data_IF_077929779371
#
_entry.id   IF_077929779371
#
_cell.length_a   1.000
_cell.length_b   1.000
_cell.length_c   1.000
_cell.angle_alpha   90.00
_cell.angle_beta   90.00
_cell.angle_gamma   90.00
#
_symmetry.space_group_name_H-M   'P 1'
#
loop_
_entity.id
_entity.type
_entity.pdbx_description
1 polymer ?
#
# COMPACT_ATOMS: atom_id res chain seq x y z
N UNK A 1 8.68 -25.11 9.84
CA UNK A 1 7.15 -24.89 10.12
C UNK A 1 6.79 -25.35 11.60
N UNK A 2 6.77 -24.01 12.47
CA UNK A 2 6.29 -24.28 13.60
C UNK A 2 5.48 -25.02 13.88
N UNK A 3 5.37 -26.38 14.70
CA UNK A 3 4.73 -27.05 15.72
C UNK A 3 3.46 -26.24 16.14
N UNK A 4 2.49 -26.29 15.53
CA UNK A 4 1.28 -25.61 16.21
C UNK A 4 0.73 -26.74 17.73
N UNK A 5 0.92 -25.41 18.60
CA UNK A 5 0.57 -26.21 19.79
C UNK A 5 -0.80 -26.60 20.13
N UNK A 6 -0.78 -27.40 20.83
CA UNK A 6 -2.44 -28.38 21.17
C UNK A 6 -3.51 -27.32 21.82
N UNK A 7 -4.60 -27.12 21.64
CA UNK A 7 -5.56 -26.47 22.52
C UNK A 7 -5.70 -26.67 23.93
N UNK A 8 -5.32 -26.13 24.74
CA UNK A 8 -5.59 -26.13 26.27
C UNK A 8 -6.62 -25.44 26.88
N UNK A 9 -7.39 -25.80 28.00
CA UNK A 9 -8.63 -25.63 28.99
C UNK A 9 -8.18 -25.06 29.97
N UNK A 10 -9.18 -23.96 30.67
CA UNK A 10 -8.49 -23.49 32.06
C UNK A 10 -10.17 -22.56 32.37
N UNK A 11 -10.13 -22.40 33.36
CA UNK A 11 -10.77 -21.55 33.79
C UNK A 11 -10.85 -19.70 34.25
N UNK A 12 -11.08 -18.72 34.13
CA UNK A 12 -11.10 -17.46 33.98
C UNK A 12 -11.38 -17.35 35.89
N UNK A 13 -10.12 -17.31 36.10
CA UNK A 13 -10.06 -17.14 37.65
C UNK A 13 -10.17 -15.45 38.22
N UNK A 14 -9.59 -14.72 37.41
CA UNK A 14 -9.73 -13.07 37.22
C UNK A 14 -10.13 -12.48 36.18
N UNK A 15 -10.73 -10.99 36.37
CA UNK A 15 -11.18 -9.99 34.46
C UNK A 15 -11.08 -8.82 35.84
N UNK A 16 -10.59 -8.27 34.92
CA UNK A 16 -10.68 -6.88 35.05
C UNK A 16 -11.27 -5.75 33.54
N UNK A 17 -12.58 -5.69 33.60
CA UNK A 17 -13.22 -5.60 32.72
C UNK A 17 -12.87 -3.87 32.20
N UNK A 18 -12.86 -3.28 32.86
CA UNK A 18 -12.26 -1.78 32.58
C UNK A 18 -10.63 -1.66 31.70
N UNK A 19 -10.33 -2.79 32.00
CA UNK A 19 -8.54 -2.64 31.16
C UNK A 19 -8.90 -3.81 30.65
N UNK A 20 -9.47 -4.10 30.39
CA UNK A 20 -9.80 -5.69 29.48
C UNK A 20 -8.92 -6.66 29.32
N UNK A 21 -8.47 -7.22 30.66
CA UNK A 21 -7.51 -8.14 31.37
C UNK A 21 -7.70 -9.18 31.92
N UNK A 22 -7.40 -10.24 32.04
CA UNK A 22 -7.72 -11.37 33.68
C UNK A 22 -6.75 -12.19 33.45
N UNK A 23 -7.00 -13.64 34.18
CA UNK A 23 -6.10 -14.21 34.46
C UNK A 23 -6.84 -15.80 34.00
N UNK A 24 -6.05 -16.84 33.87
CA UNK A 24 -6.73 -18.25 33.32
C UNK A 24 -6.00 -18.92 34.13
N UNK A 25 -6.59 -19.39 35.12
CA UNK A 25 -5.73 -20.88 35.82
C UNK A 25 -5.69 -22.26 34.95
N UNK A 26 -4.99 -22.69 34.07
CA UNK A 26 -4.69 -23.72 33.36
C UNK A 26 -5.79 -25.07 34.22
N UNK A 27 -6.53 -26.21 33.71
CA UNK A 27 -6.64 -27.04 34.32
C UNK A 27 -5.69 -28.53 33.85
N UNK A 28 -4.36 -27.97 33.29
CA UNK A 28 -3.57 -28.78 33.32
C UNK A 28 -2.57 -27.85 33.39
N UNK A 29 -1.65 -27.26 34.67
CA UNK A 29 -0.55 -26.31 34.42
C UNK A 29 -0.20 -25.74 36.11
N UNK A 30 0.49 -25.42 36.12
CA UNK A 30 1.04 -24.61 37.78
C UNK A 30 0.66 -23.50 38.30
N UNK A 31 0.66 -22.23 37.02
CA UNK A 31 0.54 -20.56 37.05
C UNK A 31 -0.06 -20.59 36.78
N UNK A 32 -0.98 -18.97 36.91
CA UNK A 32 -2.45 -18.54 36.29
C UNK A 32 -1.84 -17.77 34.83
N UNK A 33 -2.27 -18.03 34.04
CA UNK A 33 -1.95 -17.54 32.59
C UNK A 33 -2.82 -16.03 32.65
N UNK A 34 -1.80 -14.91 32.24
CA UNK A 34 -2.50 -13.76 31.73
C UNK A 34 -3.45 -13.49 30.01
N UNK A 35 -4.32 -13.38 30.41
CA UNK A 35 -5.13 -12.98 29.12
C UNK A 35 -5.47 -11.43 29.06
N UNK A 36 -5.34 -10.79 27.90
CA UNK A 36 -5.96 -9.70 27.36
C UNK A 36 -7.52 -10.08 26.55
N UNK A 37 -8.54 -9.45 26.34
CA UNK A 37 -9.48 -8.92 25.33
C UNK A 37 -9.40 -9.13 24.38
N UNK A 38 -7.89 -9.01 23.29
CA UNK A 38 -7.86 -9.35 22.30
C UNK A 38 -7.33 -10.37 21.88
N UNK A 39 -7.06 -11.16 22.51
CA UNK A 39 -6.97 -12.92 22.80
C UNK A 39 -8.25 -13.58 22.22
N UNK A 40 -9.46 -13.12 22.80
CA UNK A 40 -10.54 -13.69 22.47
C UNK A 40 -10.91 -13.54 20.99
N UNK A 41 -11.77 -14.82 20.52
CA UNK A 41 -12.91 -14.30 19.31
C UNK A 41 -13.58 -13.36 19.81
N UNK A 42 -13.66 -12.72 18.39
CA UNK A 42 -14.30 -11.66 18.09
C UNK A 42 -15.72 -11.77 17.89
N UNK A 43 -16.69 -11.14 18.02
CA UNK A 43 -18.32 -11.14 18.11
C UNK A 43 -18.46 -11.93 19.28
N UNK A 44 -18.06 -11.91 20.37
CA UNK A 44 -18.67 -12.46 21.75
C UNK A 44 -19.77 -12.03 22.38
N UNK A 45 -21.24 -12.65 22.56
CA UNK A 45 -22.64 -12.21 22.90
C UNK A 45 -22.16 -11.30 24.19
N UNK A 46 -21.60 -11.85 25.28
CA UNK A 46 -20.97 -10.77 26.22
C UNK A 46 -19.74 -10.59 26.76
N UNK A 47 -19.22 -10.44 27.76
CA UNK A 47 -18.36 -9.86 27.96
C UNK A 47 -17.69 -10.95 29.07
N UNK A 48 -15.96 -11.10 28.93
CA UNK A 48 -15.63 -12.35 29.75
C UNK A 48 -16.17 -12.12 31.26
N UNK A 49 -16.49 -13.43 32.39
CA UNK A 49 -16.70 -13.59 33.31
C UNK A 49 -16.08 -13.71 34.30
N UNK A 50 -15.76 -14.43 35.55
CA UNK A 50 -14.98 -15.33 36.64
C UNK A 50 -15.77 -16.09 36.47
N UNK A 51 -15.31 -17.56 36.13
CA UNK A 51 -15.43 -18.83 36.12
C UNK A 51 -16.00 -19.49 34.72
N UNK A 52 -15.64 -18.46 33.91
CA UNK A 52 -15.53 -19.13 32.60
C UNK A 52 -14.88 -20.13 32.04
N UNK A 53 -15.19 -20.89 31.13
CA UNK A 53 -14.08 -21.86 30.75
C UNK A 53 -13.59 -21.68 29.71
N UNK A 54 -12.53 -20.95 29.38
CA UNK A 54 -11.83 -20.83 28.05
C UNK A 54 -10.81 -21.93 27.48
N UNK A 55 -11.42 -22.08 26.19
CA UNK A 55 -10.37 -22.83 25.31
C UNK A 55 -9.37 -21.71 24.47
N UNK A 56 -7.64 -22.29 24.99
CA UNK A 56 -6.83 -20.82 24.35
C UNK A 56 -5.74 -22.08 23.94
N UNK A 57 -4.82 -21.05 23.35
CA UNK A 57 -3.36 -21.75 22.90
C UNK A 57 -2.02 -21.38 23.46
N UNK A 58 -1.64 -21.49 23.39
CA UNK A 58 -0.41 -20.94 24.14
C UNK A 58 1.00 -20.93 22.77
N UNK A 59 1.13 -19.46 22.63
CA UNK A 59 1.99 -19.32 21.34
C UNK A 59 3.40 -18.80 21.84
N UNK A 60 4.49 -19.21 21.68
CA UNK A 60 5.85 -18.51 22.08
C UNK A 60 6.07 -17.52 20.67
N UNK A 61 5.79 -16.40 21.41
CA UNK A 61 6.27 -15.13 20.25
C UNK A 61 8.06 -15.41 19.91
N UNK A 62 8.52 -14.61 18.68
CA UNK A 62 10.13 -14.75 18.06
C UNK A 62 10.91 -14.17 19.23
N UNK A 63 10.09 -13.15 20.53
CA UNK A 63 10.94 -12.78 21.58
C UNK A 63 10.74 -13.92 22.73
N UNK A 64 10.88 -14.85 22.75
CA UNK A 64 10.37 -15.70 23.36
C UNK A 64 9.75 -16.01 24.84
N UNK A 65 8.61 -14.55 24.38
CA UNK A 65 7.57 -14.65 25.46
C UNK A 65 6.16 -14.97 25.35
N UNK A 66 5.33 -16.03 26.05
CA UNK A 66 4.74 -16.77 25.55
C UNK A 66 3.23 -15.82 25.54
N UNK A 67 1.96 -16.02 24.32
CA UNK A 67 1.30 -15.43 24.72
C UNK A 67 -0.22 -15.98 24.24
N UNK A 68 -1.39 -16.01 25.51
CA UNK A 68 -2.88 -16.25 24.85
C UNK A 68 -3.23 -16.08 23.33
N UNK A 69 -3.30 -17.09 22.59
CA UNK A 69 -4.07 -16.76 21.24
C UNK A 69 -5.27 -17.65 20.90
N UNK A 70 -6.32 -17.48 20.47
CA UNK A 70 -7.42 -18.14 19.72
C UNK A 70 -8.59 -18.53 20.87
N UNK A 71 -8.59 -17.77 22.30
CA UNK A 71 -9.04 -18.01 22.98
C UNK A 71 -10.42 -17.73 22.84
N UNK A 72 -11.79 -18.67 23.41
CA UNK A 72 -12.75 -19.00 22.96
C UNK A 72 -13.50 -19.74 24.14
N UNK A 73 -14.30 -19.04 25.09
CA UNK A 73 -15.33 -19.12 26.04
C UNK A 73 -16.31 -20.01 25.78
N UNK A 74 -17.03 -21.10 26.14
CA UNK A 74 -17.69 -21.87 26.25
C UNK A 74 -18.85 -21.90 26.59
N UNK A 75 -19.98 -22.28 25.28
CA UNK A 75 -21.54 -21.75 25.98
C UNK A 75 -21.41 -20.34 24.94
N UNK A 76 -20.73 -19.39 25.19
CA UNK A 76 -21.03 -18.17 24.01
C UNK A 76 -21.30 -18.17 22.67
N UNK A 77 -22.17 -17.52 22.86
CA UNK A 77 -22.73 -17.14 21.25
C UNK A 77 -21.82 -16.01 20.88
N UNK A 78 -21.05 -16.70 19.24
CA UNK A 78 -20.12 -15.90 18.62
C UNK A 78 -20.99 -15.15 17.50
N UNK A 79 -21.08 -13.47 17.27
CA UNK A 79 -21.69 -13.20 16.42
C UNK A 79 -21.08 -13.62 14.62
N UNK A 80 -21.87 -14.16 13.92
CA UNK A 80 -20.73 -14.23 12.79
C UNK A 80 -20.02 -13.44 12.40
N UNK A 81 -18.98 -12.82 12.10
CA UNK A 81 -18.34 -11.81 11.59
C UNK A 81 -19.41 -11.15 10.22
N UNK A 82 -19.39 -9.76 10.36
CA UNK A 82 -20.80 -9.16 9.56
C UNK A 82 -19.39 -8.93 8.39
N UNK A 83 -19.45 -10.18 7.51
CA UNK A 83 -19.43 -9.45 5.89
C UNK A 83 -19.98 -8.53 5.30
N UNK A 84 -20.04 -7.63 6.04
CA UNK A 84 -20.45 -6.34 4.89
C UNK A 84 -19.70 -6.49 3.60
N UNK A 85 -20.76 -5.89 2.51
CA UNK A 85 -19.46 -5.64 1.01
C UNK A 85 -18.97 -4.61 1.58
N UNK A 86 -17.60 -5.31 1.37
CA UNK A 86 -16.41 -4.30 1.49
C UNK A 86 -16.40 -3.15 0.42
N UNK A 87 -17.04 -1.97 1.24
CA UNK A 87 -17.02 -0.53 0.59
C UNK A 87 -15.36 -0.22 -0.27
N UNK A 88 -14.93 -0.49 -0.75
CA UNK A 88 -13.91 0.27 -1.38
C UNK A 88 -14.43 1.77 -2.20
N UNK A 89 -13.78 2.55 -1.40
CA UNK A 89 -14.05 4.08 -1.86
C UNK A 89 -13.77 4.07 -2.94
N UNK A 90 -14.34 4.48 -4.00
CA UNK A 90 -14.04 5.27 -4.99
C UNK A 90 -12.26 6.17 -4.94
N UNK A 91 -11.53 5.49 -5.72
CA UNK A 91 -10.13 6.42 -5.85
C UNK A 91 -11.02 7.92 -6.35
N UNK A 92 -10.74 8.93 -5.51
CA UNK A 92 -11.20 10.34 -5.63
C UNK A 92 -10.39 10.93 -7.01
N UNK A 93 -11.10 11.09 -7.68
CA UNK A 93 -10.24 11.41 -9.25
C UNK A 93 -10.25 13.04 -9.04
N UNK A 94 -8.85 13.23 -8.63
CA UNK A 94 -8.54 14.61 -8.07
C UNK A 94 -8.07 15.77 -9.54
N UNK A 95 -8.38 16.42 -10.22
CA UNK A 95 -7.86 17.02 -11.11
C UNK A 95 -6.39 17.61 -11.05
N UNK A 96 -6.05 18.12 -10.26
CA UNK A 96 -4.69 18.31 -10.22
C UNK A 96 -3.43 17.53 -10.84
N UNK A 97 -3.95 15.72 -10.49
CA UNK A 97 -2.97 14.91 -11.08
C UNK A 97 -3.24 14.66 -12.80
N UNK A 98 -4.37 14.80 -13.41
CA UNK A 98 -4.73 15.43 -14.71
C UNK A 98 -3.44 16.57 -15.35
N UNK A 99 -3.71 17.62 -14.60
CA UNK A 99 -3.07 18.98 -14.79
C UNK A 99 -0.97 18.22 -15.13
N UNK A 100 -0.92 17.67 -13.77
CA UNK A 100 0.69 16.76 -13.69
C UNK A 100 1.04 15.67 -14.96
N UNK A 101 -0.10 15.14 -15.16
CA UNK A 101 -0.14 13.77 -16.56
C UNK A 101 -0.01 14.94 -17.83
N UNK A 102 -0.61 15.75 -18.15
CA UNK A 102 -1.00 17.09 -19.23
C UNK A 102 0.65 17.73 -19.01
N UNK A 103 1.28 18.08 -18.05
CA UNK A 103 2.24 19.17 -18.88
C UNK A 103 3.25 18.81 -18.94
N UNK A 104 3.94 17.43 -19.50
CA UNK A 104 4.95 17.33 -19.86
C UNK A 104 5.36 17.11 -21.60
N UNK A 105 3.91 17.00 -21.70
CA UNK A 105 3.10 17.19 -23.60
C UNK A 105 2.70 18.33 -24.06
N UNK A 106 2.30 19.06 -22.86
CA UNK A 106 2.41 20.82 -23.29
C UNK A 106 3.56 21.05 -23.36
N UNK A 107 4.29 21.07 -22.28
CA UNK A 107 6.07 21.61 -22.14
C UNK A 107 7.03 20.95 -23.63
N UNK A 108 6.39 19.82 -24.01
CA UNK A 108 6.60 19.47 -24.66
C UNK A 108 6.36 20.05 -26.42
N UNK A 109 5.15 20.21 -26.70
CA UNK A 109 4.24 20.58 -27.86
C UNK A 109 4.87 22.12 -28.27
N UNK A 110 5.06 22.90 -26.52
CA UNK A 110 5.67 23.84 -27.26
C UNK A 110 7.21 24.03 -27.27
N UNK A 111 8.16 23.01 -26.76
CA UNK A 111 9.54 23.22 -27.45
C UNK A 111 10.13 22.55 -28.96
N UNK A 112 8.76 21.82 -29.33
CA UNK A 112 8.32 21.70 -30.93
C UNK A 112 8.35 22.64 -31.72
N UNK A 113 7.59 23.56 -30.53
CA UNK A 113 7.41 24.71 -31.58
C UNK A 113 7.78 25.83 -31.66
N UNK A 114 8.76 25.97 -30.24
CA UNK A 114 9.81 26.83 -30.95
C UNK A 114 11.35 26.78 -30.70
N UNK A 115 11.72 25.09 -30.75
CA UNK A 115 12.92 25.32 -31.28
C UNK A 115 13.28 24.16 -32.49
N UNK A 116 11.84 23.45 -32.57
CA UNK A 116 11.47 22.25 -33.78
C UNK A 116 11.81 21.17 -33.53
N UNK A 117 12.22 21.00 -32.32
CA UNK A 117 12.20 19.58 -31.55
C UNK A 117 11.61 18.66 -31.20
N UNK A 118 10.97 17.86 -31.51
CA UNK A 118 9.98 16.29 -31.83
C UNK A 118 10.47 15.66 -29.99
N UNK A 119 11.64 15.31 -29.87
CA UNK A 119 11.88 14.05 -29.64
C UNK A 119 11.64 13.90 -28.12
N UNK A 120 11.19 14.61 -27.11
CA UNK A 120 10.53 14.81 -26.36
C UNK A 120 8.86 14.39 -26.23
N UNK A 121 8.42 14.98 -26.92
CA UNK A 121 7.02 15.28 -27.53
C UNK A 121 6.87 13.32 -27.79
N UNK A 122 7.74 13.30 -28.63
CA UNK A 122 7.06 11.56 -29.33
C UNK A 122 8.02 10.37 -28.38
N UNK A 123 9.12 10.77 -27.19
CA UNK A 123 9.17 9.97 -25.92
C UNK A 123 8.18 10.25 -25.38
N UNK A 124 7.57 11.20 -24.97
CA UNK A 124 6.41 10.68 -23.82
C UNK A 124 5.97 10.38 -23.99
N UNK A 125 5.30 10.23 -25.20
CA UNK A 125 3.99 9.34 -26.10
C UNK A 125 4.22 7.99 -25.52
N UNK A 126 5.14 7.71 -26.95
CA UNK A 126 5.75 5.95 -27.04
C UNK A 126 5.85 5.77 -25.54
N UNK A 127 6.68 6.20 -24.92
CA UNK A 127 7.30 5.49 -23.56
C UNK A 127 6.19 5.48 -22.29
N UNK A 128 4.89 6.34 -22.77
CA UNK A 128 3.78 6.08 -21.71
C UNK A 128 2.96 5.30 -21.95
N UNK A 129 2.76 5.33 -23.87
CA UNK A 129 1.94 3.80 -24.18
C UNK A 129 2.66 2.55 -23.80
N UNK A 130 3.81 2.14 -23.91
CA UNK A 130 4.32 0.97 -23.46
C UNK A 130 4.28 1.21 -21.75
N UNK A 131 4.69 1.81 -21.04
CA UNK A 131 4.38 1.61 -19.69
C UNK A 131 3.06 1.61 -18.99
N UNK A 132 1.85 2.21 -19.74
CA UNK A 132 0.57 1.18 -19.55
C UNK A 132 0.25 -0.03 -19.50
N UNK A 133 0.86 -0.37 -21.06
CA UNK A 133 1.20 -1.87 -21.07
C UNK A 133 1.60 -2.90 -20.48
N UNK A 134 2.86 -1.89 -19.62
CA UNK A 134 3.50 -3.12 -18.88
C UNK A 134 2.60 -3.27 -17.79
N UNK A 135 1.83 -2.23 -17.33
CA UNK A 135 1.09 -2.43 -15.82
C UNK A 135 0.07 -3.25 -16.03
N UNK A 136 -0.66 -2.88 -17.31
CA UNK A 136 -2.00 -3.76 -17.47
C UNK A 136 -1.35 -5.46 -17.57
N UNK A 137 -0.24 -6.12 -18.21
CA UNK A 137 0.36 -7.14 -18.35
C UNK A 137 0.32 -7.39 -17.00
N UNK A 138 1.03 -6.50 -16.30
CA UNK A 138 1.74 -7.43 -14.55
C UNK A 138 0.50 -7.16 -13.43
N UNK A 139 -0.39 -6.16 -14.35
CA UNK A 139 -2.32 -6.69 -13.24
C UNK A 139 -2.49 -8.05 -13.98
N UNK A 140 -2.35 -7.89 -14.82
CA UNK A 140 -3.19 -9.66 -15.34
C UNK A 140 -2.05 -10.59 -14.82
N UNK A 141 -0.86 -10.67 -14.65
CA UNK A 141 0.33 -11.84 -13.93
C UNK A 141 -0.47 -12.37 -12.97
N UNK A 142 -0.50 -10.84 -12.02
CA UNK A 142 -1.07 -10.86 -10.59
C UNK A 142 -2.50 -11.98 -10.07
N UNK A 143 -3.19 -11.54 -11.29
CA UNK A 143 -4.77 -12.50 -11.20
C UNK A 143 -4.49 -14.13 -11.53
N UNK A 144 -3.41 -14.48 -12.86
CA UNK A 144 -3.40 -15.55 -13.17
C UNK A 144 -2.40 -16.21 -12.55
N UNK A 145 -1.22 -15.58 -12.02
CA UNK A 145 -0.51 -16.43 -11.33
C UNK A 145 0.96 -16.91 -11.73
N UNK A 146 1.05 -15.89 -13.13
CA UNK A 146 2.29 -15.85 -14.16
C UNK A 146 3.34 -14.86 -13.23
N UNK A 147 4.12 -14.88 -13.49
CA UNK A 147 5.86 -13.93 -13.50
C UNK A 147 5.35 -12.55 -13.56
N UNK A 148 5.52 -11.97 -12.22
CA UNK A 148 5.14 -10.77 -12.19
C UNK A 148 6.12 -9.56 -13.04
N UNK A 149 6.11 -8.51 -13.59
CA UNK A 149 7.13 -7.71 -13.89
C UNK A 149 7.46 -7.11 -12.74
N UNK A 150 9.33 -7.05 -12.84
CA UNK A 150 9.78 -6.66 -11.41
C UNK A 150 9.88 -5.10 -11.64
N UNK A 151 9.87 -4.67 -10.20
CA UNK A 151 9.67 -3.25 -10.24
C UNK A 151 10.84 -2.64 -10.55
N UNK A 152 12.03 -3.02 -11.05
CA UNK A 152 13.23 -2.50 -11.44
C UNK A 152 12.56 -1.88 -12.52
N UNK A 153 11.94 -2.71 -13.93
CA UNK A 153 11.46 -2.15 -14.88
C UNK A 153 10.42 -1.24 -15.14
N UNK A 154 9.43 -1.61 -13.95
CA UNK A 154 8.32 -0.29 -13.72
C UNK A 154 8.89 1.08 -13.55
N UNK A 155 9.65 1.09 -12.54
CA UNK A 155 10.98 2.22 -12.94
C UNK A 155 11.63 3.09 -13.49
N UNK A 156 12.68 1.97 -14.35
CA UNK A 156 13.08 2.26 -15.44
C UNK A 156 12.07 3.07 -16.72
N UNK A 157 11.22 2.42 -17.05
CA UNK A 157 10.25 2.72 -17.27
C UNK A 157 9.63 4.67 -17.24
N UNK A 158 8.85 4.34 -16.02
CA UNK A 158 8.77 5.62 -15.49
C UNK A 158 9.99 6.77 -16.11
N UNK A 159 11.32 6.03 -15.80
CA UNK A 159 12.52 7.28 -15.73
C UNK A 159 12.96 7.75 -16.78
N UNK A 160 12.99 6.80 -17.95
CA UNK A 160 12.41 6.82 -19.77
C UNK A 160 11.58 7.58 -19.91
N UNK A 161 10.84 8.68 -19.26
CA UNK A 161 9.57 9.53 -19.56
C UNK A 161 8.04 8.74 -19.67
N UNK A 162 8.12 7.22 -19.43
CA UNK A 162 6.77 6.43 -18.89
C UNK A 162 5.90 6.73 -17.81
N UNK A 163 6.38 8.08 -16.81
CA UNK A 163 6.11 8.43 -15.72
C UNK A 163 4.47 8.83 -15.71
N UNK A 164 4.03 9.31 -16.67
CA UNK A 164 2.52 9.42 -16.94
C UNK A 164 1.05 8.58 -17.41
N UNK A 165 2.34 7.16 -17.97
CA UNK A 165 1.51 6.13 -18.63
C UNK A 165 1.38 5.66 -17.23
N UNK A 166 2.40 5.50 -16.42
CA UNK A 166 2.24 4.90 -14.92
C UNK A 166 1.20 5.53 -14.01
N UNK A 167 1.30 6.78 -13.90
CA UNK A 167 0.22 7.46 -13.36
C UNK A 167 -1.16 7.32 -13.67
N UNK A 168 -1.16 6.84 -14.98
CA UNK A 168 -2.88 6.45 -15.60
C UNK A 168 -3.10 5.26 -15.19
N UNK A 169 -2.23 4.14 -15.38
CA UNK A 169 -2.25 2.87 -15.07
C UNK A 169 -2.70 2.56 -13.48
N UNK A 170 -1.40 3.28 -12.50
CA UNK A 170 -2.26 2.94 -10.97
C UNK A 170 -3.05 3.20 -10.35
N UNK A 171 -3.64 4.50 -11.14
CA UNK A 171 -5.45 4.82 -11.20
C UNK A 171 -6.50 3.85 -11.41
N UNK A 172 -5.84 3.40 -12.86
CA UNK A 172 -6.85 2.24 -13.11
C UNK A 172 -6.76 0.82 -12.72
N UNK A 173 -5.73 0.56 -12.18
CA UNK A 173 -5.29 -0.69 -11.93
C UNK A 173 -5.41 -0.83 -10.40
N UNK A 174 -5.53 -0.02 -9.73
CA UNK A 174 -5.19 0.52 -8.40
C UNK A 174 -3.87 -0.58 -7.86
N UNK A 175 -3.07 -0.36 -9.26
CA UNK A 175 -1.72 -0.87 -8.26
C UNK A 175 -0.90 -0.06 -8.34
N UNK A 176 0.18 -1.10 -6.94
CA UNK A 176 1.57 -0.43 -6.24
C UNK A 176 0.61 1.02 -5.53
N UNK A 177 -0.34 1.63 -5.72
CA UNK A 177 -0.46 2.41 -4.88
C UNK A 177 0.05 2.50 -3.21
N UNK A 178 -0.35 1.35 -2.31
CA UNK A 178 -0.24 1.71 -0.93
C UNK A 178 0.98 1.11 -0.80
N UNK A 179 1.93 0.65 -1.71
CA UNK A 179 3.59 0.28 -1.50
C UNK A 179 4.51 1.43 -1.51
N UNK A 180 4.82 2.19 -0.23
CA UNK A 180 5.45 3.47 0.29
C UNK A 180 6.94 3.39 -0.60
N UNK A 181 7.87 2.48 -0.26
CA UNK A 181 9.18 2.21 -1.25
C UNK A 181 8.95 2.78 -2.73
N UNK A 182 8.06 2.13 -3.22
CA UNK A 182 7.48 1.83 -4.92
C UNK A 182 7.15 3.81 -4.83
N UNK A 183 6.22 3.87 -4.22
CA UNK A 183 5.68 5.41 -4.02
C UNK A 183 6.90 6.34 -4.06
N UNK A 184 8.06 6.40 -3.21
CA UNK A 184 8.82 7.12 -3.26
C UNK A 184 9.80 7.17 -4.04
N UNK A 185 9.98 6.06 -4.76
CA UNK A 185 11.19 6.43 -6.02
C UNK A 185 10.46 6.55 -7.32
N UNK A 186 9.61 6.70 -7.18
CA UNK A 186 8.37 7.00 -8.69
C UNK A 186 8.43 8.37 -8.25
N UNK A 187 7.85 8.58 -6.90
CA UNK A 187 7.60 10.56 -7.10
C UNK A 187 9.18 10.93 -7.03
N UNK A 188 10.53 10.36 -6.68
CA UNK A 188 11.45 10.90 -7.40
C UNK A 188 11.72 11.21 -8.84
N UNK A 189 11.50 10.45 -9.13
CA UNK A 189 11.52 10.52 -10.78
C UNK A 189 10.29 11.27 -11.62
N UNK A 190 9.55 11.53 -11.05
CA UNK A 190 8.59 12.30 -11.27
C UNK A 190 9.61 14.34 -11.00
N UNK A 191 9.97 14.23 -10.02
CA UNK A 191 10.81 15.28 -9.38
C UNK A 191 11.59 15.55 -10.12
N UNK A 192 12.33 14.61 -10.76
CA UNK A 192 13.67 14.17 -11.67
C UNK A 192 13.51 15.03 -13.25
N UNK A 193 11.78 14.80 -13.56
CA UNK A 193 11.44 14.83 -14.15
C UNK A 193 11.23 16.28 -14.71
N UNK A 194 10.62 17.05 -13.19
CA UNK A 194 10.31 18.37 -13.44
C UNK A 194 11.24 19.28 -13.43
N UNK A 195 12.25 18.86 -12.48
CA UNK A 195 13.58 19.82 -12.66
C UNK A 195 14.41 19.66 -13.96
N UNK A 196 14.38 18.85 -14.82
CA UNK A 196 14.67 18.77 -15.97
C UNK A 196 14.10 19.79 -17.16
N UNK A 197 13.10 19.62 -16.92
CA UNK A 197 11.70 20.89 -17.56
C UNK A 197 12.07 22.34 -17.39
N UNK A 198 12.14 22.61 -15.51
CA UNK A 198 12.65 23.86 -15.41
C UNK A 198 13.97 24.34 -15.68
N UNK A 199 14.87 23.64 -15.74
CA UNK A 199 16.62 23.81 -16.44
C UNK A 199 15.80 24.39 -17.91
N UNK A 200 15.76 23.62 -18.64
CA UNK A 200 15.18 23.87 -20.07
C UNK A 200 14.46 25.27 -20.48
N UNK A 201 13.22 24.99 -19.85
CA UNK A 201 12.68 26.45 -20.06
C UNK A 201 13.42 28.21 -19.35
N UNK A 202 14.22 27.86 -18.46
CA UNK A 202 15.42 29.01 -17.87
C UNK A 202 16.44 28.95 -18.62
N UNK A 203 17.05 27.81 -19.50
CA UNK A 203 17.88 28.08 -20.17
C UNK A 203 16.93 28.83 -21.81
N UNK A 204 15.94 28.28 -22.33
CA UNK A 204 15.25 29.31 -23.30
C UNK A 204 15.26 30.19 -23.21
N UNK A 205 14.20 30.90 -21.97
CA UNK A 205 13.76 31.94 -21.66
C UNK A 205 15.22 33.33 -21.62
N UNK A 206 16.96 32.82 -20.84
CA UNK A 206 17.75 32.97 -20.75
C UNK A 206 18.40 33.52 -22.40
N UNK A 207 18.33 32.70 -23.33
CA UNK A 207 18.81 32.59 -24.52
C UNK A 207 18.32 33.67 -25.16
N UNK A 208 16.98 33.61 -25.46
CA UNK A 208 15.78 34.63 -26.17
C UNK A 208 16.41 35.71 -25.71
N UNK A 209 16.39 36.22 -24.52
CA UNK A 209 16.70 37.87 -24.20
C UNK A 209 17.86 38.46 -24.81
N UNK A 210 19.05 37.37 -24.06
CA UNK A 210 20.57 37.76 -24.80
C UNK A 210 20.62 38.03 -26.42
N UNK A 211 19.66 37.16 -27.04
CA UNK A 211 19.44 37.59 -28.94
C UNK A 211 18.78 39.19 -28.93
N UNK A 212 17.68 39.33 -28.25
CA UNK A 212 17.25 40.14 -27.99
C UNK A 212 17.75 41.30 -27.91
N UNK A 213 18.71 41.35 -26.68
CA UNK A 213 19.47 42.86 -26.28
C UNK A 213 20.52 42.96 -27.24
N UNK A 214 21.08 41.78 -28.05
CA UNK A 214 21.99 41.82 -28.98
C UNK A 214 21.55 42.74 -30.50
N UNK A 215 20.06 42.79 -30.72
CA UNK A 215 19.73 43.07 -31.93
C UNK A 215 19.19 44.62 -32.27
N UNK A 216 19.33 45.34 -30.62
CA UNK A 216 19.14 46.36 -30.12
C UNK A 216 19.79 47.45 -30.17
#
# INVERSE_FOLDING_TARGET
MGKLSPFQVGELVVWQDEKGYGFIRPFVGEHDLFIHISAFKKGMSRRPQIGDIVHYRVETEADGRERLRHAAIEGIKYAAPRFGPVQVKPLERSPYINGVIGLPFLLSTWLLWSVGNPIPLLMYVFISAITLFLYGLDKRSSITGHWRVPETYLHLFALLGGWPGALIAQREYRHKLRKSRFQIIFRAIIALHALIWIITIAFEFSTHQAMAMFVM
#
